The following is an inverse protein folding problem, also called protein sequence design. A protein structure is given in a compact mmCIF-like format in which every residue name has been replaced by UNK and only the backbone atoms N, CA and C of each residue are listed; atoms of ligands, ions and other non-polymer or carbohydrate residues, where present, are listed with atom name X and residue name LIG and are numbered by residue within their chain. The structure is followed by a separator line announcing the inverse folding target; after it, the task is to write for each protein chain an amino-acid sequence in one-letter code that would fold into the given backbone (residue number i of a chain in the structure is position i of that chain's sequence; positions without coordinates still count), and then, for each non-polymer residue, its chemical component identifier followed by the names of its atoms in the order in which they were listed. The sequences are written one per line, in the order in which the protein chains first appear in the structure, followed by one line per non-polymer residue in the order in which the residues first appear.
data_IF_479428467020
#
_entry.id   IF_479428467020
#
_cell.length_a   1.000
_cell.length_b   1.000
_cell.length_c   1.000
_cell.angle_alpha   90.00
_cell.angle_beta   90.00
_cell.angle_gamma   90.00
#
_symmetry.space_group_name_H-M   'P 1'
#
loop_
_entity.id
_entity.type
_entity.pdbx_description
1 polymer ?
#
# COMPACT_ATOMS: atom_id res chain seq x y z
N UNK A 1 -20.19 18.50 -4.93
CA UNK A 1 -19.07 17.62 -4.51
C UNK A 1 -18.57 17.01 -5.59
N UNK A 2 -17.29 16.87 -6.11
CA UNK A 2 -16.74 16.22 -7.07
C UNK A 2 -16.36 14.67 -7.04
N UNK A 3 -16.44 14.19 -8.10
CA UNK A 3 -15.60 12.85 -8.15
C UNK A 3 -14.31 12.45 -8.11
N UNK A 4 -14.01 13.71 -9.10
CA UNK A 4 -12.35 13.89 -9.53
C UNK A 4 -11.03 13.18 -9.39
N UNK A 5 -11.05 13.17 -7.52
CA UNK A 5 -10.27 12.53 -6.84
C UNK A 5 -10.15 11.01 -7.03
N UNK A 6 -11.29 10.11 -6.57
CA UNK A 6 -11.64 8.99 -7.03
C UNK A 6 -11.34 8.90 -8.71
N UNK A 7 -12.13 9.39 -9.98
CA UNK A 7 -11.24 8.93 -10.58
C UNK A 7 -10.09 8.61 -11.52
N UNK A 8 -9.20 10.12 -10.81
CA UNK A 8 -7.90 10.11 -10.71
C UNK A 8 -7.55 8.61 -10.29
N UNK A 9 -7.87 8.28 -9.19
CA UNK A 9 -7.11 7.28 -8.60
C UNK A 9 -7.76 5.88 -9.35
N UNK A 10 -8.75 5.77 -10.04
CA UNK A 10 -9.05 4.38 -10.62
C UNK A 10 -8.46 4.67 -12.02
N UNK A 11 -7.85 5.72 -12.82
CA UNK A 11 -7.93 5.91 -14.02
C UNK A 11 -6.21 4.72 -14.66
N UNK A 12 -5.66 4.91 -13.21
CA UNK A 12 -4.51 3.64 -13.41
C UNK A 12 -4.78 2.33 -13.87
N UNK A 13 -6.34 2.23 -13.53
CA UNK A 13 -6.47 0.60 -13.38
C UNK A 13 -7.13 0.89 -14.98
N UNK A 14 -8.23 1.71 -15.05
CA UNK A 14 -8.48 1.91 -16.66
C UNK A 14 -8.09 1.58 -17.67
N UNK A 15 -6.67 2.08 -17.12
CA UNK A 15 -5.24 1.80 -18.49
C UNK A 15 -4.64 0.45 -18.36
N UNK A 16 -4.62 -0.27 -17.24
CA UNK A 16 -4.33 -1.41 -17.35
C UNK A 16 -5.04 -2.62 -18.05
N UNK A 17 -6.41 -2.29 -18.01
CA UNK A 17 -7.54 -3.05 -19.33
C UNK A 17 -6.88 -3.81 -20.24
N UNK A 18 -6.06 -3.26 -20.79
CA UNK A 18 -5.35 -3.89 -22.58
C UNK A 18 -4.47 -4.68 -22.00
N UNK A 19 -4.08 -4.95 -20.83
CA UNK A 19 -2.85 -5.65 -20.48
C UNK A 19 -2.97 -7.22 -19.40
N UNK A 20 -4.09 -6.55 -19.02
CA UNK A 20 -4.79 -8.30 -18.47
C UNK A 20 -6.14 -8.44 -19.03
N UNK A 21 -6.17 -8.17 -20.69
CA UNK A 21 -7.26 -9.24 -21.00
C UNK A 21 -7.05 -10.93 -20.84
N UNK A 22 -6.10 -11.07 -20.84
CA UNK A 22 -6.10 -12.76 -20.72
C UNK A 22 -5.74 -13.45 -19.67
N UNK A 23 -6.00 -12.30 -18.20
CA UNK A 23 -6.45 -12.76 -16.71
C UNK A 23 -7.58 -13.25 -16.50
N UNK A 24 -7.80 -14.41 -16.65
CA UNK A 24 -9.16 -14.90 -16.33
C UNK A 24 -9.07 -15.20 -15.11
N UNK A 25 -8.50 -15.03 -13.86
CA UNK A 25 -8.99 -15.70 -12.65
C UNK A 25 -9.39 -14.67 -11.82
N UNK A 26 -11.04 -15.20 -11.24
CA UNK A 26 -11.22 -14.12 -10.20
C UNK A 26 -10.31 -13.90 -8.68
N UNK A 27 -10.10 -15.07 -8.61
CA UNK A 27 -9.42 -15.06 -6.82
C UNK A 27 -7.93 -14.32 -7.40
N UNK A 28 -7.36 -14.16 -8.79
CA UNK A 28 -6.01 -13.19 -8.99
C UNK A 28 -7.02 -12.10 -9.32
N UNK A 29 -8.65 -11.30 -9.74
CA UNK A 29 -8.76 -10.08 -9.50
C UNK A 29 -9.07 -9.66 -8.15
N UNK A 30 -9.47 -10.60 -7.42
CA UNK A 30 -9.60 -10.24 -6.13
C UNK A 30 -8.46 -9.90 -5.62
N UNK A 31 -6.98 -10.14 -5.03
CA UNK A 31 -6.15 -10.32 -4.91
C UNK A 31 -5.44 -8.87 -5.46
N UNK A 32 -5.61 -8.80 -6.80
CA UNK A 32 -5.10 -7.28 -7.60
C UNK A 32 -6.15 -6.45 -6.83
N UNK A 33 -7.02 -6.55 -6.88
CA UNK A 33 -8.11 -5.21 -6.00
C UNK A 33 -7.53 -5.14 -5.06
N UNK A 34 -7.29 -6.15 -3.56
CA UNK A 34 -7.21 -5.55 -2.91
C UNK A 34 -4.84 -5.00 -2.65
N UNK A 35 -4.65 -5.19 -3.49
CA UNK A 35 -3.24 -4.70 -3.46
C UNK A 35 -3.36 -3.13 -3.88
N UNK A 36 -3.97 -2.82 -4.98
CA UNK A 36 -4.58 -1.27 -5.45
C UNK A 36 -5.41 -1.00 -4.86
N UNK A 37 -5.95 -1.55 -3.55
CA UNK A 37 -6.62 -0.66 -2.47
C UNK A 37 -5.56 -0.36 -1.46
N UNK A 38 -4.79 -0.92 -1.11
CA UNK A 38 -3.32 -0.62 -0.37
C UNK A 38 -2.30 -0.13 -0.77
N UNK A 39 -2.14 -0.32 -2.26
CA UNK A 39 -1.11 0.91 -2.58
C UNK A 39 -1.61 2.28 -2.83
N UNK A 40 -3.36 2.49 -3.19
CA UNK A 40 -3.68 3.68 -2.98
C UNK A 40 -3.77 4.52 -1.74
N UNK A 41 -4.26 3.63 -0.38
CA UNK A 41 -4.42 3.98 0.56
C UNK A 41 -2.84 4.53 1.57
N UNK A 42 -1.65 3.52 0.67
CA UNK A 42 -0.49 4.45 1.36
C UNK A 42 -0.20 5.88 0.27
N UNK A 43 -0.73 6.18 -0.65
CA UNK A 43 -0.63 7.61 -1.47
C UNK A 43 -1.37 8.30 -0.85
N UNK A 44 -2.61 7.87 -0.60
CA UNK A 44 -3.16 8.58 0.31
C UNK A 44 -3.39 9.37 1.77
N UNK A 45 -1.81 8.99 2.08
CA UNK A 45 -0.99 9.12 3.60
C UNK A 45 0.46 9.80 3.12
N UNK A 46 0.58 10.34 2.37
CA UNK A 46 1.90 10.54 1.82
C UNK A 46 2.83 9.61 1.85
N UNK A 47 2.86 8.21 1.99
CA UNK A 47 3.61 7.16 2.45
C UNK A 47 4.11 6.59 0.85
N UNK A 48 5.32 6.45 0.83
CA UNK A 48 5.44 5.65 -0.53
C UNK A 48 5.28 4.23 -0.40
N UNK A 49 4.31 4.29 -1.44
CA UNK A 49 3.61 2.42 -1.05
C UNK A 49 4.98 1.69 -1.41
N UNK A 50 5.86 1.23 -2.12
CA UNK A 50 6.89 0.57 -2.52
C UNK A 50 7.75 0.13 -0.87
N UNK A 51 8.32 1.09 -0.72
CA UNK A 51 8.75 1.29 0.99
C UNK A 51 8.11 0.49 1.92
N UNK A 52 7.04 0.88 2.10
CA UNK A 52 5.85 0.86 2.90
C UNK A 52 5.66 -0.86 2.75
N UNK A 53 5.06 -1.15 1.83
CA UNK A 53 5.06 -2.73 1.07
C UNK A 53 5.83 -3.83 1.68
N UNK A 54 7.42 -3.16 0.99
CA UNK A 54 8.47 -4.10 1.66
C UNK A 54 8.52 -4.26 2.65
N UNK A 55 8.55 -3.09 3.68
CA UNK A 55 8.67 -3.51 5.07
C UNK A 55 7.76 -4.14 5.86
N UNK A 56 6.43 -3.66 5.70
CA UNK A 56 5.44 -4.94 6.21
C UNK A 56 5.26 -6.23 5.74
N UNK A 57 5.34 -6.63 4.42
CA UNK A 57 5.16 -7.87 4.24
C UNK A 57 6.57 -8.53 4.50
N UNK A 58 7.65 -8.06 5.03
CA UNK A 58 8.78 -8.72 6.23
C UNK A 58 8.30 -8.97 7.34
N UNK A 59 7.83 -8.16 8.15
CA UNK A 59 7.05 -8.02 9.40
C UNK A 59 5.79 -8.77 9.77
N UNK A 60 4.93 -8.70 8.96
CA UNK A 60 3.49 -9.74 9.01
C UNK A 60 3.31 -10.71 9.80
N UNK A 61 4.25 -11.70 8.98
CA UNK A 61 4.30 -12.66 9.59
C UNK A 61 4.89 -13.16 11.20
N UNK A 62 5.37 -12.45 11.81
CA UNK A 62 5.65 -12.30 13.13
C UNK A 62 4.79 -11.01 14.08
N UNK A 63 4.07 -10.38 13.16
CA UNK A 63 3.63 -9.33 13.77
C UNK A 63 1.84 -9.84 14.60
N UNK A 64 1.92 -9.20 16.26
CA UNK A 64 0.35 -9.82 16.35
C UNK A 64 -0.72 -9.21 15.83
N UNK A 65 -1.59 -10.00 15.96
CA UNK A 65 -3.08 -9.86 15.20
C UNK A 65 -3.96 -8.67 15.71
N UNK A 66 -3.49 -8.25 16.86
CA UNK A 66 -4.36 -7.69 17.84
C UNK A 66 -3.65 -6.18 17.68
N UNK A 67 -2.06 -5.77 17.32
CA UNK A 67 -1.71 -4.72 16.63
C UNK A 67 -1.58 -4.42 15.66
N UNK A 68 -2.20 -5.11 14.35
CA UNK A 68 -2.31 -4.77 13.35
C UNK A 68 -2.33 -3.28 12.71
N UNK A 69 -2.97 -2.23 13.49
CA UNK A 69 -3.08 -0.90 13.05
C UNK A 69 -1.42 -0.46 13.31
N UNK A 70 -0.08 -1.22 14.20
CA UNK A 70 0.65 -0.21 13.55
C UNK A 70 1.15 -0.61 12.29
N UNK A 71 1.07 -1.39 11.60
CA UNK A 71 1.36 -1.82 9.99
C UNK A 71 0.53 -0.73 8.88
N UNK A 72 -0.37 -0.04 9.34
CA UNK A 72 -1.19 1.04 8.72
C UNK A 72 -0.16 1.83 8.17
N UNK A 73 -0.27 2.29 7.17
CA UNK A 73 0.31 3.42 6.32
C UNK A 73 0.91 5.10 7.38
N UNK A 74 -0.59 5.47 7.98
CA UNK A 74 -0.42 6.47 8.75
C UNK A 74 0.22 6.52 9.88
N UNK A 75 0.60 5.09 10.71
CA UNK A 75 1.44 4.81 11.62
C UNK A 75 2.51 4.41 11.16
N UNK A 76 2.91 4.10 10.02
CA UNK A 76 4.24 3.48 9.39
C UNK A 76 5.82 4.83 9.35
N UNK A 77 6.20 4.41 10.08
CA UNK A 77 7.59 5.07 10.18
C UNK A 77 8.90 4.13 9.71
N UNK A 78 9.50 5.11 8.28
CA UNK A 78 10.36 4.73 7.73
C UNK A 78 11.31 4.11 8.21
N UNK A 79 12.26 3.26 8.34
CA UNK A 79 13.36 2.06 8.80
C UNK A 79 14.55 2.98 9.02
N UNK A 80 14.46 4.44 8.33
CA UNK A 80 15.59 4.79 7.60
C UNK A 80 15.67 6.04 8.81
N UNK A 81 14.23 6.62 9.35
CA UNK A 81 14.09 7.33 9.75
C UNK A 81 14.53 7.39 11.31
N UNK A 82 14.82 6.03 11.99
CA UNK A 82 15.41 5.24 13.35
C UNK A 82 16.61 5.66 13.44
N UNK A 83 17.51 5.57 12.46
CA UNK A 83 18.96 5.28 12.49
C UNK A 83 19.71 7.08 13.20
N UNK A 84 18.82 8.47 12.86
CA UNK A 84 19.69 9.88 12.99
C UNK A 84 18.97 10.06 14.74
N UNK A 85 18.43 9.44 15.22
CA UNK A 85 17.73 9.52 16.55
C UNK A 85 18.88 9.34 17.69
N UNK A 86 20.03 8.28 17.27
CA UNK A 86 20.74 7.54 18.02
C UNK A 86 21.84 7.90 17.69
N UNK A 87 22.57 9.25 16.89
CA UNK A 87 23.69 9.48 16.72
C UNK A 87 24.04 11.21 17.58
N UNK A 88 23.23 11.50 18.79
CA UNK A 88 23.66 12.61 19.15
C UNK A 88 23.50 12.53 20.79
N UNK A 89 24.25 11.48 21.37
CA UNK A 89 23.93 11.33 22.72
C UNK A 89 25.55 11.16 23.17
#
# INVERSE_FOLDING_TARGET
LTNNAAERALRTLALGRKSWLFAGSDRGGERAAMMYSLITTAKMNDVDPQAWLADILTRIASHPLHRIEELMPWNWIAPQSQSSAAQVA
#
